data_IF_730634092283
#
_entry.id   IF_730634092283
#
_cell.length_a   1.000
_cell.length_b   1.000
_cell.length_c   1.000
_cell.angle_alpha   90.00
_cell.angle_beta   90.00
_cell.angle_gamma   90.00
#
_symmetry.space_group_name_H-M   'P 1'
#
loop_
_entity.id
_entity.type
_entity.pdbx_description
1 polymer ?
#
# COMPACT_ATOMS: atom_id res chain seq x y z
N UNK A 1 -7.90 -3.86 17.98
CA UNK A 1 -8.71 -2.48 17.36
C UNK A 1 -7.57 -2.04 16.24
N UNK A 2 -6.16 -1.88 16.77
CA UNK A 2 -5.09 -1.02 15.87
C UNK A 2 -5.30 -1.63 14.45
N UNK A 3 -4.60 -2.95 14.37
CA UNK A 3 -4.81 -3.48 13.21
C UNK A 3 -5.63 -3.64 12.28
N UNK A 4 -6.86 -3.43 12.65
CA UNK A 4 -7.70 -3.38 11.18
C UNK A 4 -7.86 -1.97 10.67
N UNK A 5 -7.98 -1.01 11.43
CA UNK A 5 -7.57 0.14 10.69
C UNK A 5 -6.03 0.38 9.85
N UNK A 6 -5.22 0.01 10.32
CA UNK A 6 -4.19 -0.22 9.76
C UNK A 6 -4.19 -1.18 8.28
N UNK A 7 -5.07 -2.14 8.12
CA UNK A 7 -5.11 -3.23 6.66
C UNK A 7 -5.73 -2.41 6.20
N UNK A 8 -7.04 -1.72 6.78
CA UNK A 8 -8.16 -0.88 6.60
C UNK A 8 -7.71 0.06 5.09
N UNK A 9 -7.21 0.91 6.11
CA UNK A 9 -5.87 2.26 5.17
C UNK A 9 -5.34 1.83 4.01
N UNK A 10 -4.28 0.74 4.36
CA UNK A 10 -3.67 0.22 3.20
C UNK A 10 -4.20 -0.55 2.00
N UNK A 11 -5.20 -0.96 2.56
CA UNK A 11 -6.84 -1.56 1.28
C UNK A 11 -7.18 -0.59 0.56
N UNK A 12 -7.40 0.79 1.46
CA UNK A 12 -8.12 1.84 0.79
C UNK A 12 -6.98 2.55 -0.09
N UNK A 13 -5.88 2.64 0.40
CA UNK A 13 -4.54 3.30 -0.77
C UNK A 13 -4.39 2.32 -1.92
N UNK A 14 -4.67 0.51 -1.83
CA UNK A 14 -4.04 -0.16 -2.96
C UNK A 14 -5.22 0.60 -3.58
N UNK A 15 -6.45 0.20 -3.49
CA UNK A 15 -7.88 0.42 -3.90
C UNK A 15 -7.96 1.79 -4.83
N UNK A 16 -7.35 3.05 -4.33
CA UNK A 16 -7.17 4.45 -5.38
C UNK A 16 -6.07 4.44 -5.93
N UNK A 17 -4.53 3.59 -5.63
CA UNK A 17 -3.66 3.57 -6.42
C UNK A 17 -4.15 3.29 -7.89
N UNK A 18 -5.14 1.44 -8.07
CA UNK A 18 -5.15 1.01 -8.83
C UNK A 18 -5.91 1.09 -10.05
N UNK A 19 -7.04 2.50 -9.20
CA UNK A 19 -7.98 3.08 -9.87
C UNK A 19 -6.90 3.74 -10.79
N UNK A 20 -6.04 4.45 -10.22
CA UNK A 20 -5.29 6.07 -10.96
C UNK A 20 -4.32 4.68 -11.76
N UNK A 21 -3.87 3.85 -12.05
CA UNK A 21 -2.84 3.01 -12.78
C UNK A 21 -4.04 2.58 -14.24
N UNK A 22 -5.09 2.03 -14.18
CA UNK A 22 -5.76 1.68 -14.93
C UNK A 22 -6.29 3.11 -15.79
N UNK A 23 -6.78 3.93 -15.06
CA UNK A 23 -7.58 5.31 -15.70
C UNK A 23 -6.42 6.39 -16.56
N UNK A 24 -4.90 6.14 -15.41
CA UNK A 24 -3.75 7.01 -16.41
C UNK A 24 -2.83 6.43 -16.20
N UNK A 25 -2.35 5.21 -17.96
CA UNK A 25 -1.16 4.55 -17.68
C UNK A 25 -0.27 4.73 -18.37
N UNK A 26 0.31 5.73 -17.29
CA UNK A 26 1.45 6.05 -17.56
C UNK A 26 2.84 5.27 -17.35
N UNK A 27 3.83 5.04 -17.65
CA UNK A 27 4.90 3.93 -16.99
C UNK A 27 5.75 4.72 -16.01
N UNK A 28 5.35 6.19 -16.13
CA UNK A 28 6.61 6.67 -14.74
C UNK A 28 5.28 6.51 -13.82
N UNK A 29 3.86 6.57 -13.95
CA UNK A 29 3.22 6.80 -12.63
C UNK A 29 3.21 5.28 -12.04
N UNK A 30 3.23 4.07 -13.04
CA UNK A 30 3.31 2.07 -12.87
C UNK A 30 4.69 2.50 -11.74
N UNK A 31 5.96 3.24 -12.02
CA UNK A 31 6.49 2.72 -11.70
C UNK A 31 6.74 3.59 -10.10
N UNK A 32 6.44 4.72 -10.11
CA UNK A 32 6.69 5.69 -8.81
C UNK A 32 5.99 4.59 -7.71
N UNK A 33 3.93 3.88 -8.55
CA UNK A 33 3.34 3.17 -7.54
C UNK A 33 3.55 1.63 -7.26
N UNK A 34 4.42 1.15 -8.10
CA UNK A 34 5.17 0.08 -7.22
C UNK A 34 6.13 -0.05 -6.36
N UNK A 35 6.85 1.08 -6.41
CA UNK A 35 7.97 1.26 -5.16
C UNK A 35 6.86 1.98 -3.87
N UNK A 36 6.12 2.88 -4.06
CA UNK A 36 5.57 3.19 -3.27
C UNK A 36 4.79 1.77 -2.54
N UNK A 37 3.94 0.85 -3.30
CA UNK A 37 3.07 0.20 -2.50
C UNK A 37 4.02 -1.16 -2.01
N UNK A 38 5.79 -1.23 -2.64
CA UNK A 38 6.56 -2.26 -2.30
C UNK A 38 7.00 -1.25 -0.47
N UNK A 39 6.94 0.07 -0.79
CA UNK A 39 7.74 0.53 0.62
C UNK A 39 6.41 0.46 1.64
N UNK A 40 5.64 0.81 1.24
CA UNK A 40 3.97 0.50 2.26
C UNK A 40 4.24 -0.66 3.04
N UNK A 41 3.98 -1.50 1.86
CA UNK A 41 3.54 -3.33 2.19
C UNK A 41 4.73 -3.72 3.12
N UNK A 42 6.23 -3.70 2.80
CA UNK A 42 7.28 -3.48 3.53
C UNK A 42 7.23 -3.17 4.71
N UNK A 43 6.89 -1.60 5.23
CA UNK A 43 6.26 -0.88 6.46
C UNK A 43 5.19 -1.48 7.06
N UNK A 44 3.83 -2.09 6.59
CA UNK A 44 3.22 -2.80 6.70
C UNK A 44 3.28 -4.26 7.50
N UNK A 45 4.60 -5.12 6.72
CA UNK A 45 5.01 -6.47 7.09
C UNK A 45 5.70 -6.07 8.50
N UNK A 46 6.78 -5.45 8.42
CA UNK A 46 7.92 -4.76 9.50
C UNK A 46 6.52 -4.19 10.73
N UNK A 47 5.64 -3.60 10.98
CA UNK A 47 4.77 -3.03 12.10
C UNK A 47 3.94 -3.88 12.32
N UNK A 48 3.06 -5.20 11.46
CA UNK A 48 2.75 -6.82 11.72
C UNK A 48 3.90 -7.04 12.63
N UNK A 49 5.17 -7.61 12.23
CA UNK A 49 6.09 -8.40 12.44
C UNK A 49 6.56 -7.84 14.12
N UNK A 50 6.84 -6.55 14.54
CA UNK A 50 7.69 -6.21 15.37
C UNK A 50 6.31 -6.17 16.04
N UNK A 51 5.12 -6.32 16.33
CA UNK A 51 4.31 -7.23 17.29
C UNK A 51 4.01 -8.53 17.42
N UNK A 52 5.75 -8.73 18.26
CA UNK A 52 5.80 -9.79 19.18
C UNK A 52 5.91 -9.35 20.29
N UNK A 53 4.17 -9.21 21.03
CA UNK A 53 4.04 -9.74 22.60
C UNK A 53 2.95 -10.11 22.40
#
# INVERSE_FOLDING_TARGET
>A
MQKFLGIFAFAVLLGFLGILVIHVPRLDLIAVISITVLLAGWDMVLTFCEKKD
#
